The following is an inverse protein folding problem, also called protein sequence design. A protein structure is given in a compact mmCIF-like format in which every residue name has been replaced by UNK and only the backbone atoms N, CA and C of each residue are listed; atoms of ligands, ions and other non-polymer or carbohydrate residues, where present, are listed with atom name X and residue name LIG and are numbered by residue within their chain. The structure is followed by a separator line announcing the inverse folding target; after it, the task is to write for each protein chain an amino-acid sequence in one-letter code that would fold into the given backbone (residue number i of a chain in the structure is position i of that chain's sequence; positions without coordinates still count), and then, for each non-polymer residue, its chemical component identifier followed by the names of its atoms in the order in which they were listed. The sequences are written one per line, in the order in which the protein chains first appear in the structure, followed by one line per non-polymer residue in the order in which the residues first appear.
data_IF_780903492324
#
_entry.id   IF_780903492324
#
_cell.length_a   1.000
_cell.length_b   1.000
_cell.length_c   1.000
_cell.angle_alpha   90.00
_cell.angle_beta   90.00
_cell.angle_gamma   90.00
#
_symmetry.space_group_name_H-M   'P 1'
#
loop_
_entity.id
_entity.type
_entity.pdbx_description
1 polymer ?
#
# COMPACT_ATOMS: atom_id res chain seq x y z
N UNK A 1 -82.96 -21.59 13.66
CA UNK A 1 -82.77 -22.19 14.85
C UNK A 1 -81.08 -22.56 15.00
N UNK A 2 -80.20 -22.79 15.80
CA UNK A 2 -80.68 -21.91 16.97
C UNK A 2 -78.96 -22.54 18.02
N UNK A 3 -78.58 -21.28 18.34
CA UNK A 3 -76.77 -21.25 18.78
C UNK A 3 -76.92 -23.08 19.67
N UNK A 4 -75.84 -23.21 19.92
CA UNK A 4 -75.13 -23.83 21.36
C UNK A 4 -73.38 -23.50 21.33
N UNK A 5 -73.34 -22.66 21.97
CA UNK A 5 -72.06 -22.20 22.62
C UNK A 5 -71.33 -23.57 23.53
N UNK A 6 -70.09 -23.84 23.64
CA UNK A 6 -69.45 -24.40 24.25
C UNK A 6 -68.57 -24.01 24.78
N UNK A 7 -67.54 -23.37 25.73
CA UNK A 7 -66.22 -22.55 25.84
C UNK A 7 -65.44 -23.62 27.07
N UNK A 8 -64.40 -24.47 26.53
CA UNK A 8 -63.29 -24.74 27.34
C UNK A 8 -62.22 -24.06 27.21
N UNK A 9 -62.03 -23.12 28.24
CA UNK A 9 -60.42 -23.00 28.87
C UNK A 9 -60.01 -24.29 29.17
N UNK A 10 -58.54 -24.46 28.40
CA UNK A 10 -57.59 -25.21 28.57
C UNK A 10 -56.31 -24.43 28.92
N UNK A 11 -56.33 -24.46 29.56
CA UNK A 11 -54.41 -24.19 30.33
C UNK A 11 -52.86 -24.81 29.53
N UNK A 12 -52.46 -24.16 28.75
CA UNK A 12 -51.14 -24.81 28.13
C UNK A 12 -50.68 -24.80 29.47
N UNK A 13 -49.88 -26.04 29.39
CA UNK A 13 -48.78 -26.62 30.38
C UNK A 13 -47.41 -25.83 30.10
N UNK A 14 -47.13 -25.52 31.17
CA UNK A 14 -45.29 -24.71 31.23
C UNK A 14 -44.04 -25.64 30.14
N UNK A 15 -44.70 -26.49 29.40
CA UNK A 15 -42.94 -27.55 28.63
C UNK A 15 -43.25 -26.89 27.29
N UNK A 16 -43.97 -26.20 26.49
CA UNK A 16 -43.76 -26.08 25.18
C UNK A 16 -43.03 -24.76 24.76
N UNK A 17 -42.05 -24.25 25.75
CA UNK A 17 -41.37 -23.20 25.48
C UNK A 17 -40.16 -23.12 24.98
N UNK A 18 -39.54 -24.28 25.66
CA UNK A 18 -38.36 -24.53 25.15
C UNK A 18 -38.06 -25.65 24.10
N UNK A 19 -37.58 -24.58 22.48
CA UNK A 19 -36.56 -25.32 21.50
C UNK A 19 -36.56 -24.74 20.29
N UNK A 20 -37.17 -23.56 19.81
CA UNK A 20 -37.46 -22.36 18.73
C UNK A 20 -36.43 -21.08 19.24
N UNK A 21 -35.89 -20.98 19.61
CA UNK A 21 -34.98 -19.96 20.00
C UNK A 21 -32.99 -20.13 18.70
N UNK A 22 -34.04 -19.45 17.36
CA UNK A 22 -33.29 -18.98 16.39
C UNK A 22 -32.38 -17.62 17.06
N UNK A 23 -30.96 -17.50 17.55
CA UNK A 23 -30.90 -16.50 17.95
C UNK A 23 -30.50 -15.29 16.86
N UNK A 24 -31.45 -14.82 16.89
CA UNK A 24 -31.12 -13.44 15.73
C UNK A 24 -30.00 -12.85 16.78
N UNK A 25 -28.90 -12.57 16.14
CA UNK A 25 -27.70 -12.10 16.84
C UNK A 25 -28.06 -10.89 16.61
N UNK A 26 -27.61 -10.52 17.59
CA UNK A 26 -27.43 -8.94 18.17
C UNK A 26 -26.30 -7.85 16.92
N UNK A 27 -27.11 -6.66 16.75
CA UNK A 27 -25.80 -6.09 15.91
C UNK A 27 -24.29 -5.63 17.20
N UNK A 28 -24.79 -6.04 18.26
CA UNK A 28 -23.37 -5.76 19.02
C UNK A 28 -22.66 -7.19 18.86
N UNK A 29 -22.97 -7.93 19.01
CA UNK A 29 -22.70 -9.57 19.02
C UNK A 29 -22.17 -9.58 17.45
N UNK A 30 -22.61 -9.32 16.47
CA UNK A 30 -21.81 -9.25 15.11
C UNK A 30 -20.65 -8.26 15.10
N UNK A 31 -20.56 -7.11 15.75
CA UNK A 31 -19.67 -6.55 15.55
C UNK A 31 -18.31 -7.30 16.55
N UNK A 32 -18.58 -7.50 17.66
CA UNK A 32 -17.68 -8.52 18.52
C UNK A 32 -17.18 -9.58 17.54
N UNK A 33 -17.95 -10.36 17.08
CA UNK A 33 -17.51 -11.47 15.86
C UNK A 33 -16.71 -10.77 15.09
N UNK A 34 -16.95 -9.47 14.19
CA UNK A 34 -16.17 -9.39 13.36
C UNK A 34 -14.67 -9.09 14.00
N UNK A 35 -14.52 -8.43 15.05
CA UNK A 35 -13.68 -7.78 15.88
C UNK A 35 -12.40 -9.34 16.38
N UNK A 36 -12.92 -10.24 16.45
CA UNK A 36 -12.06 -11.69 17.04
C UNK A 36 -11.58 -11.88 15.55
N UNK A 37 -12.62 -12.13 14.70
CA UNK A 37 -11.74 -12.80 13.25
C UNK A 37 -10.84 -11.97 12.99
N UNK A 38 -11.32 -10.27 12.67
CA UNK A 38 -9.80 -9.89 12.43
C UNK A 38 -8.41 -9.56 13.52
N UNK A 39 -8.53 -9.77 14.45
CA UNK A 39 -7.24 -9.88 15.76
C UNK A 39 -7.29 -11.28 15.54
N UNK A 40 -7.72 -12.68 14.55
CA UNK A 40 -7.38 -13.89 14.78
C UNK A 40 -8.10 -14.83 13.42
N UNK A 41 -7.63 -14.58 12.72
CA UNK A 41 -7.80 -14.47 11.40
C UNK A 41 -8.00 -16.21 11.03
N UNK A 42 -7.50 -17.30 11.72
CA UNK A 42 -7.81 -18.71 12.07
C UNK A 42 -9.49 -19.03 12.87
N UNK A 43 -9.73 -18.01 13.14
CA UNK A 43 -11.41 -18.12 13.86
C UNK A 43 -12.50 -17.59 12.62
N UNK A 44 -12.97 -18.67 12.12
CA UNK A 44 -14.11 -18.05 11.23
C UNK A 44 -15.21 -18.11 11.50
N UNK A 45 -16.40 -17.36 11.11
CA UNK A 45 -17.48 -17.39 11.79
C UNK A 45 -18.09 -18.51 12.83
N UNK A 46 -18.30 -19.99 11.54
CA UNK A 46 -18.80 -21.15 12.15
C UNK A 46 -18.22 -21.41 13.43
N UNK A 47 -16.58 -21.00 13.18
CA UNK A 47 -15.29 -22.03 14.59
C UNK A 47 -16.68 -20.95 15.81
N UNK A 48 -16.29 -19.68 15.56
CA UNK A 48 -16.89 -18.73 16.35
C UNK A 48 -18.16 -19.30 17.16
N UNK A 49 -19.02 -19.26 16.32
CA UNK A 49 -20.54 -19.46 16.70
C UNK A 49 -20.51 -20.73 17.42
N UNK A 50 -19.89 -22.43 16.85
CA UNK A 50 -19.18 -23.40 17.15
C UNK A 50 -19.26 -23.56 18.83
N UNK A 51 -18.26 -22.06 18.94
CA UNK A 51 -17.47 -21.76 20.64
C UNK A 51 -18.35 -21.03 21.29
N UNK A 52 -19.55 -20.25 20.80
CA UNK A 52 -20.22 -19.83 21.58
C UNK A 52 -21.75 -21.13 22.19
N UNK A 53 -21.51 -21.50 21.57
CA UNK A 53 -22.86 -22.60 21.85
C UNK A 53 -21.73 -23.57 22.96
N UNK A 54 -20.61 -24.33 22.70
CA UNK A 54 -19.87 -24.88 23.38
C UNK A 54 -20.09 -23.98 24.89
N UNK A 55 -19.65 -22.66 24.90
CA UNK A 55 -20.02 -22.11 26.01
C UNK A 55 -21.08 -21.70 26.81
N UNK A 56 -21.82 -21.63 26.41
CA UNK A 56 -23.66 -21.98 26.75
C UNK A 56 -23.67 -23.08 27.26
N UNK A 57 -23.63 -24.43 26.59
CA UNK A 57 -23.99 -25.80 27.12
C UNK A 57 -22.87 -26.11 28.55
N UNK A 58 -22.28 -25.45 29.07
CA UNK A 58 -21.52 -25.63 29.90
C UNK A 58 -22.06 -25.21 31.46
N UNK A 59 -22.58 -25.92 32.26
CA UNK A 59 -23.41 -25.86 33.28
C UNK A 59 -23.04 -24.62 34.37
N UNK A 60 -22.42 -23.78 34.02
CA UNK A 60 -21.92 -22.65 34.80
C UNK A 60 -22.21 -21.47 33.18
N UNK A 61 -22.44 -22.21 31.96
CA UNK A 61 -22.81 -21.05 31.15
C UNK A 61 -24.32 -20.65 31.10
N UNK A 62 -24.91 -21.33 31.44
CA UNK A 62 -26.65 -21.65 31.17
C UNK A 62 -27.12 -20.04 31.02
N UNK A 63 -26.49 -19.04 31.15
CA UNK A 63 -27.21 -17.78 31.11
C UNK A 63 -26.40 -17.06 30.94
N UNK A 64 -25.21 -17.39 29.59
CA UNK A 64 -24.20 -16.29 29.13
C UNK A 64 -24.91 -15.93 27.66
N UNK A 65 -24.72 -14.55 27.66
CA UNK A 65 -25.39 -14.14 26.46
C UNK A 65 -23.97 -14.37 25.56
N UNK A 66 -24.50 -14.15 24.40
CA UNK A 66 -23.61 -14.04 22.98
C UNK A 66 -22.66 -13.60 23.67
N UNK A 67 -22.62 -11.97 23.78
CA UNK A 67 -21.53 -11.10 24.70
C UNK A 67 -20.67 -11.53 25.49
N UNK A 68 -21.13 -12.09 26.10
CA UNK A 68 -20.37 -12.51 27.06
C UNK A 68 -19.23 -13.76 26.95
N UNK A 69 -19.98 -14.28 26.02
CA UNK A 69 -19.73 -16.38 25.62
C UNK A 69 -18.44 -15.26 24.84
N UNK A 70 -18.42 -14.22 24.10
CA UNK A 70 -17.07 -13.86 22.79
C UNK A 70 -16.27 -13.35 23.99
N UNK A 71 -16.43 -12.30 24.96
CA UNK A 71 -15.36 -12.12 25.85
C UNK A 71 -14.38 -13.27 26.30
N UNK A 72 -15.24 -14.34 26.60
CA UNK A 72 -14.42 -15.90 27.40
C UNK A 72 -13.62 -16.33 26.27
N UNK A 73 -14.56 -16.38 25.10
CA UNK A 73 -13.77 -16.81 24.01
C UNK A 73 -12.30 -16.03 23.70
N UNK A 74 -12.33 -14.92 23.68
CA UNK A 74 -11.62 -13.96 23.32
C UNK A 74 -9.91 -14.21 24.78
N UNK A 75 -10.85 -14.42 25.45
CA UNK A 75 -9.68 -14.69 26.77
C UNK A 75 -9.01 -15.88 26.90
N UNK A 76 -9.26 -17.33 26.26
CA UNK A 76 -9.00 -18.37 25.66
C UNK A 76 -8.15 -18.48 25.21
N UNK A 77 -7.75 -17.20 24.05
CA UNK A 77 -6.85 -16.73 22.91
C UNK A 77 -6.00 -15.78 23.87
N UNK A 78 -5.78 -15.32 24.67
CA UNK A 78 -4.87 -14.40 25.14
C UNK A 78 -5.18 -13.17 24.99
N UNK A 79 -6.45 -12.62 24.66
CA UNK A 79 -7.08 -11.07 24.70
C UNK A 79 -7.89 -10.61 25.30
N UNK A 80 -8.00 -9.46 25.40
CA UNK A 80 -9.54 -8.72 26.32
C UNK A 80 -10.22 -8.03 25.05
N UNK A 81 -10.84 -8.31 24.97
CA UNK A 81 -12.40 -7.38 24.05
C UNK A 81 -13.27 -6.61 24.71
N UNK A 82 -13.04 -5.32 24.30
CA UNK A 82 -14.01 -4.14 24.78
C UNK A 82 -15.07 -3.98 24.30
N UNK A 83 -15.85 -3.61 25.28
CA UNK A 83 -17.29 -2.93 24.55
C UNK A 83 -16.92 -1.29 24.01
N UNK A 84 -15.83 -0.74 24.77
CA UNK A 84 -15.85 0.85 24.47
C UNK A 84 -14.67 0.96 23.35
N UNK A 85 -15.22 0.58 22.15
CA UNK A 85 -15.16 1.39 20.37
C UNK A 85 -16.42 1.80 19.86
N UNK A 86 -16.99 3.09 19.86
CA UNK A 86 -18.31 3.42 19.32
C UNK A 86 -17.69 3.40 17.75
N UNK A 87 -18.72 2.03 16.98
CA UNK A 87 -18.55 2.12 15.85
C UNK A 87 -19.07 3.58 15.35
N UNK A 88 -18.99 4.37 16.12
CA UNK A 88 -18.36 5.78 14.89
C UNK A 88 -17.56 4.60 13.38
N UNK A 89 -18.09 4.92 12.17
CA UNK A 89 -17.47 4.32 11.30
C UNK A 89 -16.84 5.54 11.22
N UNK A 90 -15.21 4.81 11.84
CA UNK A 90 -13.94 5.21 11.35
C UNK A 90 -13.99 5.47 10.16
N UNK A 91 -14.27 6.34 9.62
CA UNK A 91 -14.82 6.91 8.16
C UNK A 91 -13.22 7.22 8.03
N UNK A 92 -12.38 5.91 7.86
CA UNK A 92 -10.79 6.14 7.30
C UNK A 92 -10.61 7.43 5.97
N UNK A 93 -9.74 8.52 6.71
CA UNK A 93 -10.07 9.44 6.10
C UNK A 93 -9.51 9.06 4.91
N UNK A 94 -10.61 9.26 3.85
CA UNK A 94 -10.50 9.33 2.55
C UNK A 94 -9.61 9.74 2.10
N UNK A 95 -8.18 8.80 2.02
CA UNK A 95 -7.17 9.11 1.24
C UNK A 95 -6.95 9.12 -0.06
N UNK A 96 -7.95 10.45 -0.60
CA UNK A 96 -7.74 10.68 -1.94
C UNK A 96 -6.56 11.55 -2.39
N UNK A 97 -5.94 11.62 -1.49
CA UNK A 97 -4.15 12.48 -2.85
C UNK A 97 -3.22 11.48 -0.74
N UNK A 98 -2.32 10.57 -2.16
CA UNK A 98 -1.11 10.68 -1.63
C UNK A 98 -0.61 12.16 -0.63
N UNK A 99 -0.43 11.52 1.37
CA UNK A 99 0.26 12.58 2.00
C UNK A 99 1.36 13.12 1.47
N UNK A 100 1.87 12.50 0.56
CA UNK A 100 3.04 12.83 0.04
C UNK A 100 3.48 13.14 -1.18
N UNK A 101 4.35 13.68 -1.41
CA UNK A 101 5.08 13.77 -3.09
C UNK A 101 5.40 12.13 -2.93
N UNK A 102 5.32 11.80 -4.70
CA UNK A 102 5.85 10.50 -4.86
C UNK A 102 6.86 10.56 -6.00
N UNK A 103 7.86 9.58 -6.35
CA UNK A 103 9.06 10.21 -6.46
C UNK A 103 9.39 8.88 -7.85
N UNK A 104 9.73 8.95 -8.65
CA UNK A 104 10.60 8.00 -9.92
C UNK A 104 11.49 8.54 -10.92
N UNK A 105 12.66 7.39 -9.64
CA UNK A 105 14.05 7.75 -10.42
C UNK A 105 13.99 7.47 -11.87
N UNK A 106 14.64 8.05 -12.81
CA UNK A 106 15.23 7.42 -14.05
C UNK A 106 16.43 8.13 -15.28
N UNK A 107 16.39 8.48 -16.53
CA UNK A 107 17.56 8.98 -16.84
C UNK A 107 16.99 9.87 -17.93
N UNK A 108 17.47 10.89 -17.75
CA UNK A 108 17.19 11.99 -19.35
C UNK A 108 16.97 11.46 -20.67
N UNK A 109 17.63 10.29 -21.00
CA UNK A 109 16.99 9.24 -22.19
C UNK A 109 16.08 9.08 -21.96
N UNK A 110 14.99 8.66 -21.27
CA UNK A 110 13.80 8.18 -20.71
C UNK A 110 13.13 9.45 -20.66
N UNK A 111 13.42 10.24 -20.67
CA UNK A 111 12.45 11.79 -21.01
C UNK A 111 11.93 11.86 -21.76
N UNK A 112 11.72 11.80 -23.15
CA UNK A 112 10.68 12.01 -24.29
C UNK A 112 9.78 10.82 -24.26
N UNK A 113 9.83 9.52 -24.12
CA UNK A 113 9.52 8.71 -23.83
C UNK A 113 8.35 8.56 -22.20
N UNK A 114 8.69 8.95 -21.38
CA UNK A 114 7.63 9.69 -20.48
C UNK A 114 7.39 10.83 -20.23
N UNK A 115 7.53 11.57 -21.32
CA UNK A 115 6.59 12.85 -21.66
C UNK A 115 5.61 12.38 -22.66
N UNK A 116 5.63 11.54 -23.19
CA UNK A 116 5.05 11.31 -24.55
C UNK A 116 3.82 10.32 -23.99
N UNK A 117 4.18 9.22 -23.10
CA UNK A 117 3.70 7.85 -22.79
C UNK A 117 3.12 8.01 -21.02
N UNK A 118 3.67 9.39 -20.23
CA UNK A 118 4.01 8.85 -18.99
C UNK A 118 4.53 7.59 -18.15
N UNK A 119 4.88 7.59 -16.73
CA UNK A 119 5.42 6.42 -15.89
C UNK A 119 4.53 5.06 -16.66
N UNK A 120 5.24 4.58 -16.97
CA UNK A 120 4.93 3.19 -17.62
C UNK A 120 5.42 1.94 -16.09
N UNK A 121 5.06 1.05 -16.20
CA UNK A 121 5.20 0.05 -15.49
C UNK A 121 6.43 -0.96 -16.31
N UNK A 122 6.88 -2.12 -15.68
CA UNK A 122 8.17 -2.85 -16.11
C UNK A 122 7.62 -3.55 -17.39
N UNK A 123 6.24 -4.13 -16.88
CA UNK A 123 5.82 -4.94 -18.08
C UNK A 123 5.21 -4.55 -19.38
N UNK A 124 5.25 -2.85 -19.10
CA UNK A 124 4.55 -2.04 -20.35
C UNK A 124 5.48 -1.75 -21.32
N UNK A 125 6.39 -1.29 -20.25
CA UNK A 125 7.77 -1.08 -20.97
C UNK A 125 8.54 -1.37 -21.99
N UNK A 126 8.30 -3.02 -21.43
CA UNK A 126 9.18 -4.55 -22.14
C UNK A 126 8.13 -4.66 -23.61
N UNK A 127 7.16 -4.11 -23.52
CA UNK A 127 6.47 -4.64 -24.70
C UNK A 127 7.08 -3.48 -25.75
N UNK A 128 7.95 -2.73 -25.39
CA UNK A 128 8.41 -1.71 -26.64
C UNK A 128 9.94 -1.41 -26.12
N UNK A 129 10.39 -2.65 -25.69
CA UNK A 129 12.15 -2.72 -26.21
C UNK A 129 13.23 -1.88 -25.69
N UNK A 130 12.74 -1.15 -24.75
CA UNK A 130 13.17 0.07 -23.85
C UNK A 130 14.81 -0.07 -23.98
N UNK A 131 15.66 0.99 -23.69
CA UNK A 131 16.92 1.17 -23.12
C UNK A 131 17.28 0.75 -21.70
N UNK A 132 17.77 -0.05 -21.24
CA UNK A 132 17.92 -0.05 -19.59
C UNK A 132 19.02 0.63 -18.47
N UNK A 133 18.01 0.13 -17.27
CA UNK A 133 18.79 0.96 -16.80
C UNK A 133 18.75 -0.60 -15.23
N UNK A 134 17.89 -1.05 -15.48
CA UNK A 134 17.54 -2.24 -14.87
C UNK A 134 18.72 -2.88 -14.27
N UNK A 135 18.73 -3.60 -13.21
CA UNK A 135 19.41 -4.92 -12.21
C UNK A 135 18.81 -5.66 -12.77
N UNK A 136 18.88 -6.74 -13.32
CA UNK A 136 18.39 -8.26 -13.91
C UNK A 136 17.97 -9.08 -12.62
N UNK A 137 18.45 -9.50 -11.64
CA UNK A 137 17.84 -9.72 -10.60
C UNK A 137 16.75 -9.45 -9.73
N UNK A 138 17.17 -8.12 -9.60
CA UNK A 138 15.97 -7.49 -8.87
C UNK A 138 14.64 -7.34 -9.92
N UNK A 139 14.63 -7.52 -11.32
CA UNK A 139 13.95 -7.94 -12.04
C UNK A 139 13.06 -9.18 -11.57
N UNK A 140 13.88 -10.22 -11.62
CA UNK A 140 13.58 -11.42 -11.49
C UNK A 140 12.87 -11.70 -9.86
N UNK A 141 13.27 -11.46 -9.00
CA UNK A 141 12.60 -11.14 -7.81
C UNK A 141 10.96 -10.57 -7.47
N UNK A 142 11.16 -9.61 -8.64
CA UNK A 142 10.30 -8.69 -9.27
C UNK A 142 8.71 -9.46 -9.08
N UNK A 143 9.47 -10.11 -10.74
CA UNK A 143 8.42 -11.14 -11.76
C UNK A 143 8.10 -12.29 -10.29
N UNK A 144 8.84 -13.01 -9.05
CA UNK A 144 7.99 -13.55 -8.74
C UNK A 144 7.18 -13.43 -7.62
N UNK A 145 7.19 -12.25 -6.94
CA UNK A 145 6.01 -11.34 -6.15
C UNK A 145 5.13 -11.29 -6.71
N UNK A 146 3.86 -12.02 -6.18
CA UNK A 146 2.32 -11.71 -6.66
C UNK A 146 1.92 -11.00 -5.75
N UNK A 147 0.87 -10.14 -6.19
CA UNK A 147 0.27 -9.08 -4.91
C UNK A 147 -1.17 -9.70 -5.06
N UNK A 148 -1.91 -9.52 -3.59
CA UNK A 148 -3.47 -10.40 -3.57
C UNK A 148 -4.35 -9.83 -5.32
N UNK A 149 -3.83 -8.81 -5.74
CA UNK A 149 -4.89 -8.75 -7.37
C UNK A 149 -4.44 -9.77 -8.36
N UNK A 150 -3.45 -10.44 -8.10
CA UNK A 150 -3.01 -11.47 -9.13
C UNK A 150 -2.25 -11.17 -10.19
N UNK A 151 -1.64 -10.25 -9.71
CA UNK A 151 -0.57 -9.36 -10.57
C UNK A 151 0.58 -9.88 -10.24
N UNK A 152 1.60 -9.64 -10.88
CA UNK A 152 3.55 -9.72 -9.75
C UNK A 152 3.80 -8.17 -9.84
N UNK A 153 4.72 -7.76 -9.28
CA UNK A 153 5.17 -6.34 -9.09
C UNK A 153 5.95 -5.73 -9.80
N UNK A 154 5.68 -6.90 -11.07
CA UNK A 154 6.44 -5.83 -12.70
C UNK A 154 5.94 -5.08 -12.97
N UNK A 155 4.28 -5.93 -12.81
CA UNK A 155 3.06 -4.95 -13.34
C UNK A 155 2.82 -3.58 -12.97
N UNK A 156 3.28 -3.05 -12.50
CA UNK A 156 3.59 -1.92 -11.80
C UNK A 156 3.90 -0.74 -12.10
N UNK A 157 3.68 0.21 -12.04
CA UNK A 157 4.74 1.24 -12.46
C UNK A 157 4.99 1.72 -10.26
N UNK A 158 6.40 1.55 -10.52
CA UNK A 158 7.02 1.97 -8.66
C UNK A 158 7.59 3.49 -8.76
N UNK A 159 7.15 3.71 -7.61
CA UNK A 159 7.24 5.32 -7.09
C UNK A 159 8.04 4.98 -5.68
N UNK A 160 8.80 5.68 -5.28
CA UNK A 160 9.38 6.28 -3.68
C UNK A 160 8.23 6.97 -2.96
N UNK A 161 8.19 6.86 -1.78
CA UNK A 161 8.13 8.12 -1.09
C UNK A 161 9.21 8.70 0.02
N UNK A 162 10.85 8.56 -0.73
CA UNK A 162 11.87 9.02 -0.30
C UNK A 162 12.29 9.00 -1.67
N UNK A 163 13.00 9.63 -2.42
CA UNK A 163 14.21 9.82 -2.90
C UNK A 163 15.32 9.09 -2.84
N UNK A 164 15.84 9.97 -1.69
CA UNK A 164 16.95 9.79 -1.08
C UNK A 164 17.31 8.08 -0.51
N UNK A 165 17.03 7.52 -1.19
CA UNK A 165 17.22 6.37 -0.85
C UNK A 165 18.23 5.18 -1.43
N UNK A 166 18.44 3.96 -0.88
CA UNK A 166 19.42 2.94 -1.54
C UNK A 166 19.55 3.15 -2.94
N UNK A 167 18.76 2.47 -3.76
CA UNK A 167 18.57 2.68 -5.07
C UNK A 167 18.93 4.12 -5.87
N UNK A 168 18.75 5.44 -5.66
CA UNK A 168 19.51 6.27 -5.70
C UNK A 168 21.04 6.42 -5.28
N UNK A 169 21.32 5.98 -4.08
CA UNK A 169 22.78 6.07 -3.39
C UNK A 169 23.70 4.88 -4.61
N UNK A 170 22.93 4.12 -5.05
CA UNK A 170 23.70 2.77 -5.60
C UNK A 170 23.48 3.36 -7.00
N UNK A 171 23.05 3.56 -7.54
CA UNK A 171 23.14 4.70 -8.49
C UNK A 171 23.59 5.71 -9.38
N UNK A 172 24.28 6.45 -8.43
CA UNK A 172 24.79 7.64 -8.21
C UNK A 172 26.52 7.42 -7.54
N UNK A 173 26.24 5.84 -6.81
CA UNK A 173 27.95 5.56 -6.99
C UNK A 173 28.56 4.68 -8.26
N UNK A 174 27.32 4.12 -8.71
CA UNK A 174 27.93 3.36 -9.98
C UNK A 174 28.15 4.17 -10.83
N UNK A 175 27.78 5.02 -11.00
CA UNK A 175 27.40 6.67 -12.11
C UNK A 175 29.29 6.89 -11.99
N UNK A 176 29.33 7.19 -10.86
CA UNK A 176 31.02 8.32 -10.75
C UNK A 176 31.96 6.52 -10.81
N UNK A 177 31.81 5.69 -10.30
CA UNK A 177 32.93 5.19 -10.41
C UNK A 177 33.08 4.47 -12.22
N UNK A 178 32.26 4.45 -13.12
CA UNK A 178 32.40 4.64 -14.00
C UNK A 178 32.69 5.72 -14.73
N UNK A 179 32.53 7.13 -14.26
CA UNK A 179 33.45 8.14 -14.67
C UNK A 179 34.76 8.60 -14.59
N UNK A 180 35.04 7.42 -13.51
CA UNK A 180 36.60 7.49 -13.16
C UNK A 180 37.71 6.57 -13.88
N UNK A 181 36.69 5.64 -14.36
CA UNK A 181 37.52 4.91 -15.27
C UNK A 181 37.46 5.00 -17.11
N UNK A 182 36.72 6.56 -17.44
CA UNK A 182 36.46 7.15 -18.50
C UNK A 182 36.72 8.41 -18.74
N UNK A 183 38.04 9.15 -18.36
CA UNK A 183 38.42 10.64 -17.66
C UNK A 183 38.59 10.87 -19.03
N UNK A 184 38.76 10.37 -20.53
CA UNK A 184 38.64 11.00 -21.83
C UNK A 184 37.54 11.35 -22.43
N UNK A 185 36.51 10.17 -22.13
CA UNK A 185 35.29 10.14 -23.46
C UNK A 185 34.05 10.46 -22.09
N UNK A 186 33.20 11.32 -22.35
CA UNK A 186 31.26 11.00 -21.95
C UNK A 186 31.17 11.64 -20.93
N UNK A 187 30.68 12.96 -20.47
CA UNK A 187 29.41 13.15 -20.58
C UNK A 187 28.24 12.55 -21.46
N UNK A 188 28.52 12.06 -22.39
CA UNK A 188 27.89 11.23 -23.27
C UNK A 188 27.72 9.84 -22.78
N UNK A 189 27.89 9.08 -21.43
CA UNK A 189 28.10 7.89 -21.05
C UNK A 189 26.55 7.85 -20.31
N UNK A 190 25.70 6.35 -20.87
CA UNK A 190 24.41 6.35 -20.23
C UNK A 190 24.33 6.19 -18.85
N UNK A 191 25.05 6.17 -18.33
CA UNK A 191 24.94 5.85 -16.85
C UNK A 191 26.01 7.13 -16.05
N UNK A 192 26.00 8.19 -16.81
CA UNK A 192 27.08 9.68 -16.20
C UNK A 192 26.18 10.26 -14.91
N UNK A 193 26.56 10.49 -14.04
CA UNK A 193 25.73 10.84 -12.72
C UNK A 193 24.75 12.15 -13.16
N UNK A 194 25.38 12.70 -13.80
CA UNK A 194 23.94 13.66 -14.23
C UNK A 194 23.54 13.52 -15.37
N UNK A 195 23.07 12.40 -15.66
CA UNK A 195 21.95 11.76 -16.35
C UNK A 195 20.66 11.37 -15.83
N UNK A 196 21.39 11.36 -14.29
CA UNK A 196 19.79 11.07 -12.92
C UNK A 196 19.07 12.00 -13.17
N UNK A 197 17.62 11.85 -13.26
CA UNK A 197 16.46 12.79 -13.34
C UNK A 197 15.54 11.91 -12.30
N UNK A 198 14.74 13.11 -11.53
CA UNK A 198 13.60 12.21 -11.07
C UNK A 198 12.30 12.78 -10.94
N UNK A 199 11.47 12.29 -11.36
CA UNK A 199 10.32 12.69 -11.48
C UNK A 199 9.64 12.67 -9.93
N UNK A 200 9.01 13.82 -9.63
CA UNK A 200 7.93 14.12 -8.64
C UNK A 200 6.83 14.24 -9.21
N UNK A 201 5.81 13.41 -8.34
CA UNK A 201 4.38 13.33 -8.78
C UNK A 201 2.96 13.59 -7.48
N UNK A 202 2.35 14.22 -8.11
CA UNK A 202 1.23 13.83 -7.19
C UNK A 202 0.12 13.10 -7.90
N UNK A 203 -0.45 11.72 -6.53
CA UNK A 203 -1.20 10.75 -7.20
C UNK A 203 -2.14 11.21 -6.24
N UNK A 204 -3.54 10.71 -6.62
CA UNK A 204 -4.80 10.34 -5.65
C UNK A 204 -4.60 8.82 -6.02
N UNK A 205 -4.72 8.62 -4.35
CA UNK A 205 -4.48 6.93 -3.76
C UNK A 205 -5.74 6.26 -3.65
N UNK A 206 -7.20 7.03 -4.18
CA UNK A 206 -8.24 6.27 -4.08
C UNK A 206 -8.97 5.42 -5.49
N UNK A 207 -7.31 5.25 -6.61
CA UNK A 207 -7.85 5.01 -7.89
C UNK A 207 -7.70 3.38 -6.84
N UNK A 208 -8.21 2.64 -8.02
CA UNK A 208 -8.12 1.06 -7.72
C UNK A 208 -6.99 0.50 -7.66
N UNK A 209 -6.58 -0.26 -7.21
CA UNK A 209 -5.62 -1.35 -7.56
C UNK A 209 -4.15 -0.54 -6.68
N UNK A 210 -4.07 0.58 -6.64
CA UNK A 210 -2.82 1.05 -5.98
C UNK A 210 -2.50 0.19 -4.93
N UNK A 211 -1.27 -0.42 -4.49
CA UNK A 211 -0.35 -0.69 -3.05
C UNK A 211 0.43 -0.16 -2.35
N UNK A 212 0.67 0.17 -1.20
CA UNK A 212 1.67 0.77 -0.64
C UNK A 212 2.71 -0.15 0.26
N UNK A 213 3.75 0.30 0.14
CA UNK A 213 4.85 -0.94 1.51
C UNK A 213 5.32 0.06 2.14
N UNK A 214 5.56 -0.88 3.05
CA UNK A 214 6.58 -0.19 4.43
C UNK A 214 7.82 -0.30 4.36
N UNK A 215 8.63 -0.57 3.25
CA UNK A 215 10.06 -0.73 2.45
C UNK A 215 9.84 -1.43 1.48
N UNK A 216 11.07 -1.34 0.59
CA UNK A 216 11.46 -2.27 -0.46
C UNK A 216 10.37 -3.44 -0.82
N UNK A 217 10.26 -3.91 -1.84
CA UNK A 217 9.26 -4.37 -2.54
C UNK A 217 9.59 -6.09 -2.41
N UNK A 218 10.99 -5.42 -3.27
CA UNK A 218 11.83 -6.92 -3.46
C UNK A 218 12.45 -7.75 -2.55
N UNK A 219 11.95 -7.54 -0.87
CA UNK A 219 12.67 -7.73 -0.11
C UNK A 219 11.41 -8.54 0.25
N UNK A 220 11.67 -9.54 1.05
CA UNK A 220 10.10 -10.22 1.42
C UNK A 220 9.64 -10.10 2.65
N UNK A 221 10.47 -9.72 3.75
CA UNK A 221 9.68 -9.15 4.92
C UNK A 221 8.82 -7.96 4.61
N UNK A 222 9.00 -6.74 3.71
CA UNK A 222 8.19 -5.96 3.75
C UNK A 222 6.20 -5.80 3.51
N UNK A 223 5.83 -5.28 4.28
CA UNK A 223 4.69 -5.58 4.05
C UNK A 223 4.14 -4.54 3.22
N UNK A 224 2.83 -4.69 2.30
CA UNK A 224 2.40 -4.70 0.79
C UNK A 224 0.69 -4.43 0.90
N UNK A 225 0.21 -3.45 1.37
CA UNK A 225 -0.96 -3.17 1.93
C UNK A 225 -1.67 -2.25 0.50
N UNK A 226 -3.27 -3.05 0.18
CA UNK A 226 -4.62 -2.20 -0.65
C UNK A 226 -4.29 -0.82 0.29
N UNK A 227 -4.69 -0.08 -0.35
CA UNK A 227 -4.88 1.68 -0.05
C UNK A 227 -6.64 1.45 0.62
N UNK A 228 -6.56 1.72 1.36
CA UNK A 228 -6.01 2.74 3.24
C UNK A 228 -5.20 1.62 3.55
N UNK A 229 -4.03 2.26 4.03
CA UNK A 229 -3.18 1.47 4.39
C UNK A 229 -2.40 2.07 6.10
N UNK A 230 -2.84 2.62 7.31
CA UNK A 230 -3.04 3.44 7.85
C UNK A 230 -1.30 3.03 8.48
N UNK A 231 -1.00 2.32 8.83
CA UNK A 231 -0.17 1.54 9.56
C UNK A 231 1.27 1.46 8.34
N UNK A 232 1.15 1.42 7.19
CA UNK A 232 2.50 1.39 6.35
C UNK A 232 2.67 3.16 6.39
N UNK A 233 1.23 3.86 6.40
CA UNK A 233 1.83 5.31 6.48
C UNK A 233 2.52 5.91 8.06
N UNK A 234 2.16 5.22 8.66
CA UNK A 234 2.74 5.58 10.40
C UNK A 234 4.42 5.29 9.82
N UNK A 235 4.94 4.00 9.11
CA UNK A 235 6.49 4.05 8.56
C UNK A 235 6.90 5.07 7.88
N UNK A 236 6.04 5.46 7.26
CA UNK A 236 6.68 6.53 6.38
C UNK A 236 6.41 7.96 6.66
N UNK A 237 6.07 7.95 8.09
CA UNK A 237 6.05 9.57 8.42
C UNK A 237 7.07 9.18 9.27
N UNK A 238 7.63 8.39 9.91
CA UNK A 238 8.59 7.68 10.90
C UNK A 238 10.12 7.85 9.94
N UNK A 239 9.67 7.91 8.68
CA UNK A 239 11.38 7.69 7.95
C UNK A 239 11.62 8.88 7.21
N UNK A 240 10.44 9.40 6.84
CA UNK A 240 10.26 10.61 6.22
C UNK A 240 11.25 12.05 6.61
N UNK A 241 11.41 12.06 8.05
CA UNK A 241 12.23 13.21 8.18
C UNK A 241 13.84 12.97 8.65
N UNK A 242 14.36 11.86 8.15
CA UNK A 242 15.70 10.65 8.49
C UNK A 242 16.26 11.29 7.29
N UNK A 243 17.76 11.68 7.30
CA UNK A 243 18.62 12.54 6.74
C UNK A 243 19.19 10.95 5.96
N UNK A 244 19.72 9.60 6.36
CA UNK A 244 20.13 8.65 6.36
C UNK A 244 20.07 7.23 7.15
N UNK A 245 20.24 6.00 6.49
CA UNK A 245 20.35 4.59 7.43
C UNK A 245 21.52 4.51 8.54
N UNK A 246 22.32 5.04 8.39
CA UNK A 246 23.75 4.95 8.88
C UNK A 246 23.96 3.38 9.63
N UNK A 247 24.09 2.98 8.90
CA UNK A 247 24.23 1.22 7.97
C UNK A 247 23.63 0.71 9.05
N UNK A 248 21.99 0.92 9.54
CA UNK A 248 20.84 0.04 9.48
C UNK A 248 20.15 -0.71 8.11
N UNK A 249 20.20 -1.71 8.50
CA UNK A 249 19.62 -2.21 6.77
C UNK A 249 17.85 -2.49 6.62
N UNK A 250 17.27 -2.34 7.97
CA UNK A 250 15.77 -2.21 8.54
C UNK A 250 15.56 -0.84 7.77
N UNK A 251 16.42 0.06 8.55
CA UNK A 251 16.10 1.68 8.11
C UNK A 251 16.05 1.98 6.86
N UNK A 252 16.91 1.00 6.08
CA UNK A 252 17.74 1.41 4.64
C UNK A 252 16.76 0.73 3.85
N UNK A 253 15.68 -0.31 4.32
CA UNK A 253 14.80 -1.06 3.86
C UNK A 253 13.53 -0.11 4.09
N UNK A 254 13.56 0.45 4.81
CA UNK A 254 11.78 1.02 5.45
C UNK A 254 12.43 2.61 4.72
N UNK A 255 13.80 3.16 4.14
CA UNK A 255 13.65 4.42 3.21
C UNK A 255 13.09 4.19 1.62
N UNK A 256 12.96 2.59 1.43
CA UNK A 256 13.12 2.40 -0.19
C UNK A 256 11.38 1.96 -0.01
N UNK A 257 10.49 2.67 0.95
CA UNK A 257 9.24 1.95 0.93
C UNK A 257 8.47 2.56 -0.45
N UNK A 258 7.50 2.22 -1.29
CA UNK A 258 7.25 1.96 -2.57
C UNK A 258 5.53 2.55 -2.37
N UNK A 259 5.36 3.09 -3.25
CA UNK A 259 3.47 2.97 -4.00
C UNK A 259 3.62 2.26 -5.18
N UNK A 260 2.68 1.68 -5.50
CA UNK A 260 2.81 0.62 -6.76
C UNK A 260 1.02 0.93 -7.05
N UNK A 261 1.76 1.66 -8.66
CA UNK A 261 0.32 1.86 -9.19
C UNK A 261 -0.01 1.00 -10.29
N UNK A 262 -1.33 0.50 -10.65
CA UNK A 262 -1.20 -0.53 -11.92
C UNK A 262 -0.87 0.42 -13.25
N UNK A 263 0.05 -0.56 -13.85
CA UNK A 263 0.25 -0.13 -15.47
C UNK A 263 0.97 0.85 -15.63
N UNK A 264 0.34 2.02 -15.46
CA UNK A 264 0.93 3.61 -16.10
C UNK A 264 0.22 4.93 -15.21
N UNK A 265 1.22 5.56 -15.15
CA UNK A 265 0.61 7.09 -14.21
C UNK A 265 0.78 8.16 -15.72
N UNK A 266 -0.31 8.85 -15.97
CA UNK A 266 -0.53 9.95 -16.83
C UNK A 266 0.91 10.86 -17.04
N UNK A 267 1.49 11.72 -17.69
CA UNK A 267 2.34 12.92 -17.65
C UNK A 267 1.28 14.23 -17.12
N UNK A 268 0.36 13.84 -17.17
CA UNK A 268 -0.40 15.34 -16.58
C UNK A 268 -0.50 15.18 -14.72
N UNK A 269 0.12 14.12 -14.37
CA UNK A 269 0.20 13.77 -12.97
C UNK A 269 1.89 14.42 -12.52
N UNK A 270 2.95 14.24 -13.60
CA UNK A 270 4.35 15.30 -13.33
C UNK A 270 4.28 16.47 -13.29
N UNK A 271 4.78 17.06 -11.80
CA UNK A 271 5.12 18.32 -11.57
C UNK A 271 6.21 19.50 -11.64
N UNK A 272 6.94 18.59 -10.93
CA UNK A 272 8.81 18.80 -11.14
C UNK A 272 9.69 17.59 -11.50
N UNK A 273 10.58 17.92 -12.59
CA UNK A 273 11.76 16.77 -12.72
C UNK A 273 12.97 17.66 -11.72
N UNK A 274 13.31 16.86 -11.43
CA UNK A 274 14.58 17.34 -10.50
C UNK A 274 15.93 16.71 -10.98
N UNK A 275 16.71 17.81 -11.19
CA UNK A 275 18.19 17.21 -11.85
C UNK A 275 19.76 18.09 -10.82
N UNK A 276 20.39 17.41 -11.32
CA UNK A 276 21.61 18.07 -10.86
C UNK A 276 22.31 19.28 -11.20
N UNK A 277 21.91 19.75 -12.19
CA UNK A 277 23.02 21.05 -12.35
C UNK A 277 22.06 21.70 -13.63
N UNK A 278 22.46 22.84 -13.93
CA UNK A 278 22.08 23.67 -14.98
C UNK A 278 21.94 23.06 -16.61
N UNK A 279 23.14 22.66 -16.97
CA UNK A 279 22.88 21.93 -18.14
C UNK A 279 22.09 21.00 -18.90
N UNK A 280 21.21 20.25 -17.64
CA UNK A 280 20.55 18.69 -17.38
C UNK A 280 19.57 19.74 -17.53
N UNK A 281 19.10 20.69 -16.62
CA UNK A 281 18.09 21.91 -16.82
C UNK A 281 17.41 22.55 -18.13
N UNK A 282 18.84 23.08 -18.39
CA UNK A 282 18.26 23.57 -19.72
C UNK A 282 17.86 22.90 -21.10
N UNK A 283 18.54 21.81 -21.40
CA UNK A 283 18.55 20.15 -22.30
C UNK A 283 16.83 19.80 -21.59
N UNK A 284 16.24 19.46 -20.58
CA UNK A 284 15.51 19.22 -20.44
C UNK A 284 13.83 20.32 -21.01
N UNK A 285 14.09 21.49 -20.93
CA UNK A 285 13.57 22.70 -20.62
C UNK A 285 13.23 22.68 -22.37
N UNK A 286 14.58 22.91 -23.15
CA UNK A 286 14.61 22.42 -24.40
C UNK A 286 13.98 21.84 -24.92
N UNK A 287 13.97 20.49 -24.59
CA UNK A 287 13.33 19.05 -24.74
C UNK A 287 11.21 19.82 -24.72
N UNK A 288 11.08 20.00 -23.78
CA UNK A 288 9.83 20.49 -23.02
C UNK A 288 9.27 21.19 -24.07
N UNK A 289 9.68 22.47 -24.72
CA UNK A 289 9.59 23.83 -25.25
C UNK A 289 9.43 23.37 -27.08
N UNK A 290 10.27 22.79 -27.01
CA UNK A 290 10.31 22.24 -28.54
C UNK A 290 9.28 21.16 -28.72
N UNK A 291 9.48 20.17 -28.27
CA UNK A 291 8.55 18.90 -28.86
C UNK A 291 7.18 18.70 -27.95
N UNK A 292 7.15 18.92 -26.62
CA UNK A 292 6.11 18.65 -25.92
C UNK A 292 5.61 20.61 -24.91
N UNK A 293 5.57 21.27 -25.72
CA UNK A 293 5.02 22.88 -25.89
C UNK A 293 3.74 22.64 -24.62
N UNK A 294 2.65 21.80 -24.56
CA UNK A 294 1.73 21.47 -23.81
C UNK A 294 1.99 21.12 -22.27
N UNK A 295 3.49 20.62 -22.40
CA UNK A 295 3.75 20.45 -21.26
C UNK A 295 4.62 21.12 -20.33
N UNK A 296 4.63 22.65 -20.58
CA UNK A 296 5.28 23.40 -20.12
C UNK A 296 5.07 24.00 -18.76
N UNK A 297 4.02 23.36 -17.99
CA UNK A 297 3.74 23.65 -17.07
C UNK A 297 4.58 22.59 -15.66
N UNK A 298 5.00 21.91 -16.43
CA UNK A 298 6.27 20.79 -15.57
C UNK A 298 7.62 22.05 -14.83
N UNK A 299 7.47 22.26 -14.12
CA UNK A 299 8.86 22.53 -13.48
C UNK A 299 10.00 21.81 -13.58
N UNK A 300 11.24 22.12 -13.87
CA UNK A 300 12.10 21.40 -13.74
C UNK A 300 13.49 22.25 -12.60
N UNK A 301 13.94 21.70 -11.66
CA UNK A 301 14.31 21.93 -10.42
C UNK A 301 15.78 21.38 -10.48
N UNK A 302 16.86 22.57 -10.26
CA UNK A 302 17.81 22.15 -9.49
C UNK A 302 18.49 21.70 -8.15
N UNK A 303 17.95 20.17 -7.79
CA UNK A 303 18.34 20.02 -6.54
C UNK A 303 19.27 19.44 -6.09
N UNK A 304 20.39 19.38 -6.55
CA UNK A 304 21.53 18.79 -6.19
C UNK A 304 21.95 18.20 -4.78
N UNK A 305 21.81 19.61 -3.64
CA UNK A 305 21.98 19.15 -2.33
C UNK A 305 20.96 18.35 -1.75
N UNK A 306 19.86 18.33 -2.53
CA UNK A 306 18.45 17.46 -1.51
C UNK A 306 19.10 15.98 -2.06
N UNK A 307 19.20 15.97 -3.67
CA UNK A 307 18.50 14.71 -3.73
C UNK A 307 19.96 13.86 -4.22
N UNK A 308 21.16 14.51 -4.73
CA UNK A 308 22.53 13.89 -5.28
C UNK A 308 23.94 14.68 -4.91
N UNK A 309 23.29 14.01 -3.51
CA UNK A 309 25.15 14.79 -2.75
C UNK A 309 25.22 13.84 -1.76
#
# INVERSE_FOLDING_TARGET
DTQKHESTHQSKSPIDVLSQQNHESTDKSKNLIAKLIRLKPELTIEIIEQKIVEKKENPSGKYLTDETALFLIASDYGFTLTESESIEPKVQPVVTRSKYPLYHLSSIRNLESILYEGIVSHDLSMKKNPKRISDSEIVERRKLKILPSGYSLTHYANFYFKPENAMLWRILKEAETNYKEDLENSVNSDNHPNNIIIFEINLDLNQQGIFVSDGNCANNITRIESVPAPDIFSVIDDVKPKSNWNGNEELKRKFQAECLVPQKVNVSSIHTIHVQNDTIQEKINDTIQEKFPNLRNIKVEINRSKFFS
#
